data_IF_517751646818
#
_entry.id   IF_517751646818
#
_cell.length_a   1.000
_cell.length_b   1.000
_cell.length_c   1.000
_cell.angle_alpha   90.00
_cell.angle_beta   90.00
_cell.angle_gamma   90.00
#
_symmetry.space_group_name_H-M   'P 1'
#
loop_
_entity.id
_entity.type
_entity.pdbx_description
1 polymer ?
#
# COMPACT_ATOMS: atom_id res chain seq x y z
N UNK A 1 18.22 -2.28 -10.39
CA UNK A 1 17.52 -2.16 -9.91
C UNK A 1 17.53 -1.83 -8.74
N UNK A 2 16.75 -1.09 -8.05
CA UNK A 2 16.55 -0.15 -7.09
C UNK A 2 15.10 -0.19 -6.31
N UNK A 3 15.11 -1.34 -5.23
CA UNK A 3 13.59 -1.38 -4.88
C UNK A 3 13.40 -0.36 -3.80
N UNK A 4 12.70 0.70 -4.64
CA UNK A 4 12.07 1.95 -3.22
C UNK A 4 10.86 1.75 -2.35
N UNK A 5 11.06 1.49 -1.06
CA UNK A 5 10.03 2.09 -0.56
C UNK A 5 9.02 3.57 -0.56
N UNK A 6 7.43 2.83 -1.15
CA UNK A 6 6.79 3.88 -1.26
C UNK A 6 5.67 3.94 0.14
N UNK A 7 4.77 5.14 0.01
CA UNK A 7 3.82 5.03 1.23
C UNK A 7 2.95 4.45 0.92
N UNK A 8 2.04 4.01 2.69
CA UNK A 8 0.77 2.89 2.25
C UNK A 8 0.09 3.76 1.22
N UNK A 9 -0.44 5.36 1.66
CA UNK A 9 -0.97 5.48 0.99
C UNK A 9 -0.97 5.93 -0.81
N UNK A 10 0.06 5.77 -0.94
CA UNK A 10 0.38 5.31 -2.22
C UNK A 10 0.26 4.16 -2.60
N UNK A 11 0.91 3.00 -2.13
CA UNK A 11 0.31 1.71 -2.56
C UNK A 11 -1.03 1.17 -2.32
N UNK A 12 -1.70 2.28 -1.23
CA UNK A 12 -3.31 2.03 -1.53
C UNK A 12 -4.03 2.77 -2.80
N UNK A 13 -3.52 4.03 -3.32
CA UNK A 13 -3.90 4.33 -4.48
C UNK A 13 -3.68 3.66 -5.50
N UNK A 14 -2.21 3.10 -5.67
CA UNK A 14 -1.99 2.33 -7.09
C UNK A 14 -2.64 0.71 -7.13
N UNK A 15 -2.78 0.02 -6.08
CA UNK A 15 -3.57 -1.25 -5.65
C UNK A 15 -5.23 -0.68 -6.48
N UNK A 16 -5.87 0.05 -5.64
CA UNK A 16 -7.51 0.60 -5.70
C UNK A 16 -7.64 0.95 -7.49
N UNK A 17 -6.27 1.81 -7.78
CA UNK A 17 -6.76 1.92 -9.50
C UNK A 17 -6.62 0.82 -10.29
N UNK A 18 -5.07 0.18 -10.29
CA UNK A 18 -4.93 -1.01 -11.48
C UNK A 18 -5.57 -2.31 -10.90
N UNK A 19 -6.03 -2.60 -10.07
CA UNK A 19 -6.32 -4.37 -9.03
C UNK A 19 -8.13 -4.77 -10.60
N UNK A 20 -8.51 -4.35 -10.62
CA UNK A 20 -9.01 -3.99 -11.92
C UNK A 20 -8.77 -3.48 -13.17
N UNK A 21 -7.43 -2.95 -13.88
CA UNK A 21 -7.13 -2.48 -15.12
C UNK A 21 -6.44 -3.06 -15.62
N UNK A 22 -5.10 -3.72 -14.47
CA UNK A 22 -3.79 -4.00 -15.46
C UNK A 22 -4.18 -5.24 -16.32
N UNK A 23 -3.36 -5.35 -17.08
CA UNK A 23 -3.25 -6.45 -18.17
C UNK A 23 -3.16 -8.16 -17.02
N UNK A 24 -3.93 -8.47 -17.45
CA UNK A 24 -3.99 -9.89 -16.55
C UNK A 24 -3.08 -10.87 -17.41
N UNK A 25 -1.98 -11.00 -15.66
CA UNK A 25 -0.77 -11.77 -16.27
C UNK A 25 -1.39 -13.79 -16.48
N UNK A 26 -0.63 -14.23 -17.12
CA UNK A 26 -0.85 -15.26 -17.55
C UNK A 26 -2.18 -15.76 -18.30
N UNK A 27 -2.28 -17.07 -18.27
CA UNK A 27 -3.62 -17.59 -18.77
C UNK A 27 -4.13 -18.33 -17.89
N UNK A 28 -3.49 -19.20 -17.04
CA UNK A 28 -4.19 -20.27 -16.09
C UNK A 28 -4.64 -19.99 -15.29
N UNK A 29 -4.61 -18.85 -14.58
CA UNK A 29 -5.92 -18.24 -13.60
C UNK A 29 -6.12 -16.52 -13.45
N UNK A 30 -7.11 -16.43 -14.79
CA UNK A 30 -7.18 -15.46 -14.85
C UNK A 30 -9.04 -15.65 -13.72
N UNK A 31 -9.49 -13.71 -13.47
CA UNK A 31 -10.02 -13.65 -12.38
C UNK A 31 -11.23 -14.01 -13.08
N UNK A 32 -12.30 -14.13 -11.96
CA UNK A 32 -13.78 -14.62 -12.74
C UNK A 32 -14.51 -13.40 -13.39
N UNK A 33 -15.87 -13.51 -13.84
CA UNK A 33 -16.07 -12.25 -14.28
C UNK A 33 -16.74 -11.21 -13.71
N UNK A 34 -16.96 -12.03 -12.20
CA UNK A 34 -18.05 -11.38 -11.05
C UNK A 34 -17.33 -10.90 -10.25
N UNK A 35 -15.58 -10.58 -10.73
CA UNK A 35 -14.57 -10.01 -10.08
C UNK A 35 -15.04 -8.76 -9.87
N UNK A 36 -15.19 -8.01 -8.78
CA UNK A 36 -15.06 -6.49 -8.52
C UNK A 36 -13.96 -6.27 -7.54
N UNK A 37 -12.60 -4.99 -8.08
CA UNK A 37 -12.32 -4.37 -7.42
C UNK A 37 -12.63 -3.85 -5.96
N UNK A 38 -12.32 -3.54 -4.77
CA UNK A 38 -12.99 -3.27 -3.67
C UNK A 38 -13.30 -1.83 -4.33
N UNK A 39 -13.56 -0.88 -3.44
CA UNK A 39 -13.71 0.68 -2.88
C UNK A 39 -12.58 0.59 -1.93
N UNK A 40 -11.82 1.47 -2.10
CA UNK A 40 -11.21 2.02 -1.18
C UNK A 40 -10.41 3.02 -1.10
N UNK A 41 -11.26 3.63 0.04
CA UNK A 41 -10.92 5.34 0.59
C UNK A 41 -10.10 5.46 1.59
N UNK A 42 -9.13 6.34 1.18
CA UNK A 42 -7.93 6.60 1.28
C UNK A 42 -7.90 8.09 1.72
N UNK A 43 -7.48 9.10 3.23
CA UNK A 43 -6.89 10.30 2.87
C UNK A 43 -5.46 10.68 3.12
N UNK A 44 -5.03 11.52 2.79
CA UNK A 44 -3.22 12.10 3.71
C UNK A 44 -3.91 13.31 4.25
N UNK A 45 -3.09 13.37 5.41
CA UNK A 45 -3.35 14.50 6.29
C UNK A 45 -1.00 14.61 6.40
N UNK A 46 -1.18 15.95 6.21
CA UNK A 46 0.43 16.52 5.82
C UNK A 46 0.33 17.51 7.02
N UNK A 47 1.66 17.40 7.71
CA UNK A 47 1.47 18.79 8.69
C UNK A 47 2.71 19.52 8.02
N UNK A 48 2.44 20.70 7.87
CA UNK A 48 3.41 21.79 7.67
C UNK A 48 4.01 22.42 8.61
N UNK A 49 5.54 22.36 8.64
CA UNK A 49 6.04 22.71 9.84
C UNK A 49 6.57 24.52 9.95
N UNK A 50 6.00 24.78 8.35
CA UNK A 50 6.34 26.38 8.71
C UNK A 50 5.23 26.88 8.89
N UNK A 51 4.00 26.60 8.75
CA UNK A 51 2.99 27.46 9.16
C UNK A 51 2.48 26.29 10.58
N UNK A 52 3.03 25.16 10.84
CA UNK A 52 2.40 24.41 12.12
C UNK A 52 1.00 24.28 11.83
N UNK A 53 0.39 23.90 10.69
CA UNK A 53 -0.99 23.68 10.36
C UNK A 53 -1.03 22.19 9.50
N UNK A 54 -2.27 21.19 9.78
CA UNK A 54 -2.23 20.54 8.78
C UNK A 54 -2.90 20.63 7.73
N UNK A 55 -3.31 19.53 6.88
CA UNK A 55 -3.56 19.57 5.71
C UNK A 55 -5.49 19.96 6.24
N UNK A 56 -5.86 20.97 5.25
CA UNK A 56 -7.12 21.78 5.60
C UNK A 56 -8.47 21.02 5.02
N UNK A 57 -9.68 20.74 6.27
CA UNK A 57 -10.97 19.90 6.31
C UNK A 57 -11.24 20.32 4.89
N UNK A 58 -11.03 21.52 4.13
CA UNK A 58 -11.81 21.60 2.82
C UNK A 58 -10.76 20.99 1.29
N UNK A 59 -10.08 19.89 2.09
CA UNK A 59 -9.27 19.32 1.32
C UNK A 59 -9.47 18.06 1.01
N UNK A 60 -10.33 17.40 2.03
CA UNK A 60 -10.25 16.23 2.65
C UNK A 60 -11.72 15.76 1.57
N UNK A 61 -12.08 14.50 1.21
CA UNK A 61 -13.28 13.54 0.80
C UNK A 61 -14.54 13.88 1.91
N UNK A 62 -15.89 14.10 1.53
CA UNK A 62 -16.34 13.79 2.67
C UNK A 62 -16.90 12.49 3.35
N UNK A 63 -16.33 11.72 3.30
CA UNK A 63 -16.75 10.52 4.06
C UNK A 63 -15.80 10.59 5.12
N UNK A 64 -14.91 11.62 5.36
CA UNK A 64 -14.07 11.04 6.25
C UNK A 64 -14.71 12.23 7.63
N UNK A 65 -16.07 12.60 6.94
CA UNK A 65 -16.67 13.52 8.12
C UNK A 65 -17.64 13.07 8.40
N UNK A 66 -17.85 11.68 8.00
CA UNK A 66 -19.24 11.44 8.07
C UNK A 66 -19.24 9.80 8.46
N UNK A 67 -17.78 9.16 8.23
CA UNK A 67 -17.60 7.65 8.43
C UNK A 67 -16.89 7.78 9.98
N UNK A 68 -16.73 6.42 10.55
CA UNK A 68 -15.81 6.32 11.53
C UNK A 68 -14.35 6.03 11.10
N UNK A 69 -13.45 6.07 12.12
CA UNK A 69 -12.24 6.43 11.11
C UNK A 69 -10.82 5.39 11.86
N UNK A 70 -9.71 4.96 11.04
CA UNK A 70 -8.85 4.79 11.50
C UNK A 70 -7.80 6.12 11.34
N UNK A 71 -7.15 5.87 12.19
CA UNK A 71 -5.55 6.99 11.87
C UNK A 71 -4.22 6.61 12.41
N UNK A 72 -3.06 6.63 11.18
CA UNK A 72 -1.71 6.29 11.93
C UNK A 72 -0.57 7.17 10.96
N UNK A 73 0.44 7.31 11.44
CA UNK A 73 1.08 7.67 10.60
C UNK A 73 1.76 7.08 9.34
N UNK A 74 1.86 7.69 7.93
CA UNK A 74 2.59 7.08 6.94
C UNK A 74 4.02 7.61 6.58
N UNK A 75 5.12 6.92 6.91
CA UNK A 75 6.11 7.57 7.36
C UNK A 75 7.24 6.21 7.10
N UNK A 76 6.74 5.01 6.76
CA UNK A 76 7.12 3.98 6.50
C UNK A 76 7.75 3.20 7.96
N UNK A 77 7.46 3.31 8.98
CA UNK A 77 7.10 2.89 10.37
C UNK A 77 6.29 1.52 10.44
N UNK A 78 7.06 0.55 11.13
CA UNK A 78 6.66 -0.82 10.63
C UNK A 78 6.00 -1.25 12.53
N UNK A 79 4.98 -2.03 12.44
CA UNK A 79 4.24 -2.10 13.84
C UNK A 79 3.94 -1.09 14.64
N UNK A 80 2.76 0.03 14.26
CA UNK A 80 2.18 0.91 14.41
C UNK A 80 1.55 1.05 15.76
N UNK A 81 0.52 -0.60 15.54
CA UNK A 81 0.08 -0.77 16.70
C UNK A 81 0.66 -1.01 17.72
N UNK A 82 2.04 -1.56 18.19
CA UNK A 82 2.43 -2.09 19.00
C UNK A 82 3.44 -0.72 19.88
N UNK A 83 3.85 -0.36 18.75
CA UNK A 83 3.66 1.58 19.19
C UNK A 83 2.71 2.43 19.65
N UNK A 84 1.56 2.17 19.86
CA UNK A 84 0.60 2.98 20.07
C UNK A 84 0.39 4.36 19.13
N UNK A 85 0.82 3.86 17.79
CA UNK A 85 0.62 5.04 16.69
C UNK A 85 -0.92 4.66 16.07
N UNK A 86 -1.43 4.36 16.61
CA UNK A 86 -2.61 3.78 15.53
C UNK A 86 -4.30 4.21 16.18
N UNK A 87 -4.64 5.08 15.92
CA UNK A 87 -6.13 5.62 16.13
C UNK A 87 -7.34 4.86 15.29
N UNK A 88 -8.17 4.26 16.46
CA UNK A 88 -9.36 3.32 16.06
C UNK A 88 -10.59 3.91 16.33
N UNK A 89 -11.21 3.78 15.57
CA UNK A 89 -12.53 4.41 15.84
C UNK A 89 -13.02 5.36 16.39
N UNK A 90 -12.31 6.28 15.34
CA UNK A 90 -12.81 7.94 15.56
C UNK A 90 -13.51 8.32 14.68
N UNK A 91 -14.19 9.54 15.35
CA UNK A 91 -14.88 10.90 14.38
C UNK A 91 -13.59 11.46 13.74
N UNK A 92 -14.21 12.32 12.73
CA UNK A 92 -12.87 13.38 12.20
C UNK A 92 -12.43 14.32 13.50
N UNK A 93 -13.41 14.82 14.14
CA UNK A 93 -12.75 15.91 15.36
C UNK A 93 -11.60 15.00 16.60
N UNK A 94 -12.21 13.91 16.49
CA UNK A 94 -11.32 13.24 17.59
C UNK A 94 -9.71 12.63 17.06
N UNK A 95 -10.08 12.18 15.19
CA UNK A 95 -8.88 11.70 14.45
C UNK A 95 -7.89 12.97 14.25
N UNK A 96 -8.36 14.12 13.82
CA UNK A 96 -7.74 15.51 14.00
C UNK A 96 -6.92 16.04 15.41
N UNK A 97 -7.87 15.42 16.54
CA UNK A 97 -7.04 16.13 17.63
C UNK A 97 -5.88 14.95 17.77
N UNK A 98 -5.78 13.90 17.53
CA UNK A 98 -4.66 12.72 17.88
C UNK A 98 -3.71 13.07 16.67
N UNK A 99 -3.97 13.74 15.68
CA UNK A 99 -2.92 13.91 14.89
C UNK A 99 -1.74 15.27 15.16
N UNK A 100 -2.80 16.33 16.01
CA UNK A 100 -2.65 17.64 16.45
C UNK A 100 -1.67 17.23 17.43
N UNK A 101 -1.90 16.72 18.38
CA UNK A 101 -1.06 16.02 19.77
C UNK A 101 0.29 15.39 18.91
N UNK A 102 0.30 14.84 17.82
CA UNK A 102 1.58 14.01 17.53
C UNK A 102 2.26 15.07 16.58
N UNK A 103 1.74 15.75 15.85
CA UNK A 103 2.43 16.07 14.35
C UNK A 103 3.80 17.36 14.50
N UNK A 104 4.83 17.11 14.15
CA UNK A 104 5.28 18.12 14.27
C UNK A 104 6.38 17.92 15.49
N UNK A 105 6.26 16.81 16.69
CA UNK A 105 6.77 15.85 17.29
C UNK A 105 7.50 14.90 17.41
N UNK A 106 8.73 14.84 17.88
CA UNK A 106 9.81 14.03 18.23
C UNK A 106 9.59 12.58 19.18
N UNK A 107 8.84 11.37 18.09
CA UNK A 107 8.38 10.20 18.67
C UNK A 107 9.84 8.87 18.58
N UNK A 108 10.18 8.05 19.47
CA UNK A 108 11.18 6.94 19.34
C UNK A 108 10.25 5.85 19.13
N UNK A 109 10.52 5.12 17.81
CA UNK A 109 10.19 3.91 17.39
C UNK A 109 10.85 2.89 17.10
N UNK A 110 10.71 2.06 18.71
CA UNK A 110 12.19 1.19 18.47
C UNK A 110 13.34 1.07 18.09
N UNK A 111 13.76 2.51 18.85
CA UNK A 111 15.29 3.18 19.34
C UNK A 111 15.46 4.06 18.10
N UNK A 112 14.57 4.34 17.40
CA UNK A 112 14.43 5.19 16.01
C UNK A 112 13.89 6.66 16.44
N UNK A 113 14.73 7.87 16.55
CA UNK A 113 13.91 9.03 16.80
C UNK A 113 13.76 9.51 15.77
N UNK A 114 12.33 10.43 15.33
CA UNK A 114 11.84 10.92 14.39
C UNK A 114 11.13 11.84 14.67
N UNK A 115 10.68 12.35 13.48
CA UNK A 115 9.39 13.64 13.72
C UNK A 115 7.91 12.94 12.73
N UNK A 116 6.74 12.86 13.41
CA UNK A 116 5.57 12.72 12.94
C UNK A 116 5.38 14.16 11.85
N UNK A 117 4.98 13.69 10.62
CA UNK A 117 4.74 14.93 9.86
C UNK A 117 3.54 14.43 8.63
N UNK A 118 3.73 13.03 8.68
CA UNK A 118 2.88 12.76 7.59
C UNK A 118 1.60 11.36 7.91
N UNK A 119 0.84 11.60 7.57
CA UNK A 119 -0.71 10.79 8.40
C UNK A 119 -1.20 10.13 7.51
N UNK A 120 -2.04 9.12 7.65
CA UNK A 120 -3.10 8.42 6.62
C UNK A 120 -4.33 8.16 7.15
N UNK A 121 -5.54 8.40 6.78
CA UNK A 121 -6.98 8.23 7.53
C UNK A 121 -7.43 7.88 6.49
N UNK A 122 -8.25 6.37 7.34
CA UNK A 122 -8.99 5.54 6.25
C UNK A 122 -10.05 5.03 7.23
N UNK A 123 -11.82 4.55 6.30
CA UNK A 123 -12.46 3.74 7.20
C UNK A 123 -12.41 3.04 8.14
N UNK A 124 -12.86 3.12 9.34
CA UNK A 124 -12.90 2.08 10.23
C UNK A 124 -13.52 0.85 9.97
N UNK A 125 -12.63 -0.33 9.66
CA UNK A 125 -14.04 -1.65 9.09
C UNK A 125 -13.74 -2.59 10.35
N UNK A 126 -15.10 -2.63 11.09
CA UNK A 126 -15.35 -3.71 11.95
C UNK A 126 -15.52 -4.98 11.25
N UNK A 127 -14.49 -6.12 11.94
CA UNK A 127 -14.54 -7.22 11.65
C UNK A 127 -13.69 -8.37 13.01
N UNK A 128 -14.19 -9.53 12.68
CA UNK A 128 -13.80 -10.79 13.11
C UNK A 128 -12.40 -11.14 12.80
N UNK A 129 -11.82 -11.40 13.80
CA UNK A 129 -10.40 -11.71 13.60
C UNK A 129 -10.05 -12.75 12.69
N UNK A 130 -11.21 -13.66 12.52
CA UNK A 130 -11.10 -15.31 11.68
C UNK A 130 -11.45 -14.82 9.91
N UNK A 131 -11.02 -13.37 10.32
CA UNK A 131 -11.25 -12.61 8.80
C UNK A 131 -10.22 -12.00 8.08
N UNK A 132 -9.03 -12.08 9.13
CA UNK A 132 -8.10 -11.54 8.64
C UNK A 132 -7.26 -12.79 8.28
N UNK A 133 -6.67 -12.07 7.19
CA UNK A 133 -5.36 -12.69 6.23
C UNK A 133 -4.17 -12.42 6.23
N UNK A 134 -3.10 -12.48 5.45
CA UNK A 134 -2.16 -12.10 5.08
C UNK A 134 -1.55 -12.50 3.79
N UNK A 135 -1.23 -11.37 2.94
CA UNK A 135 -0.67 -11.99 1.83
C UNK A 135 0.89 -11.03 1.51
N UNK A 136 1.76 -11.79 1.11
CA UNK A 136 3.38 -10.79 0.41
C UNK A 136 3.47 -11.34 -0.86
N UNK A 137 3.96 -10.56 -1.46
CA UNK A 137 4.68 -11.16 -3.10
C UNK A 137 5.82 -10.31 -2.81
N UNK A 138 7.06 -10.90 -2.91
CA UNK A 138 8.48 -10.52 -2.82
C UNK A 138 8.95 -11.26 -4.23
N UNK A 139 9.64 -10.12 -5.29
CA UNK A 139 10.32 -10.92 -5.92
C UNK A 139 12.42 -11.18 -5.48
N UNK A 140 11.96 -12.62 -6.43
CA UNK A 140 13.63 -13.30 -5.38
C UNK A 140 14.04 -13.41 -7.00
N UNK A 141 15.06 -14.10 -7.15
CA UNK A 141 16.07 -14.38 -8.29
C UNK A 141 15.20 -15.30 -9.24
N UNK A 142 14.80 -16.37 -8.73
CA UNK A 142 14.11 -17.18 -9.34
C UNK A 142 12.62 -16.69 -9.91
N UNK A 143 11.97 -15.81 -9.59
CA UNK A 143 10.66 -15.58 -9.96
C UNK A 143 10.30 -14.47 -8.67
N UNK A 144 8.50 -14.85 -8.58
CA UNK A 144 7.85 -13.59 -6.90
C UNK A 144 7.48 -14.71 -5.94
N UNK A 145 7.87 -14.73 -5.03
CA UNK A 145 7.42 -15.49 -3.98
C UNK A 145 5.80 -14.74 -3.75
N UNK A 146 5.15 -15.59 -3.76
CA UNK A 146 3.53 -15.32 -3.21
C UNK A 146 3.60 -16.02 -2.05
N UNK A 147 3.67 -15.40 -0.81
CA UNK A 147 3.13 -16.12 0.46
C UNK A 147 1.65 -15.31 1.08
N UNK A 148 0.73 -16.42 1.53
CA UNK A 148 -0.38 -16.47 2.10
C UNK A 148 -0.37 -17.18 3.48
N UNK A 149 -1.07 -16.84 4.98
CA UNK A 149 -1.66 -17.18 5.64
C UNK A 149 -2.85 -16.65 6.29
N UNK A 150 -4.05 -17.91 6.57
CA UNK A 150 -4.88 -17.43 7.32
C UNK A 150 -5.21 -16.73 8.95
N UNK A 151 -3.83 -16.59 9.49
CA UNK A 151 -3.70 -15.88 10.48
C UNK A 151 -3.26 -14.76 10.44
N UNK A 152 -3.88 -13.39 9.29
CA UNK A 152 -3.71 -12.67 9.62
C UNK A 152 -3.27 -11.45 10.77
N UNK A 153 -3.47 -10.14 10.59
CA UNK A 153 -3.18 -9.28 11.54
C UNK A 153 -2.09 -9.25 12.62
N UNK A 154 -2.42 -8.48 13.81
CA UNK A 154 -0.84 -8.07 14.81
C UNK A 154 -0.33 -9.01 15.12
N UNK A 155 -0.54 -10.35 15.57
CA UNK A 155 -0.22 -11.53 16.21
C UNK A 155 -0.10 -12.60 15.22
N UNK A 156 0.14 -12.52 14.02
CA UNK A 156 1.32 -12.93 13.19
C UNK A 156 2.07 -13.58 13.79
N UNK A 157 3.13 -13.63 14.18
CA UNK A 157 4.44 -13.50 14.68
C UNK A 157 5.29 -13.76 13.50
N UNK A 158 6.00 -15.40 13.16
CA UNK A 158 6.79 -15.37 12.71
C UNK A 158 6.33 -15.74 11.28
N UNK A 159 5.77 -15.37 10.19
CA UNK A 159 5.04 -15.45 8.92
C UNK A 159 6.00 -16.14 7.87
N UNK A 160 7.47 -15.87 7.80
CA UNK A 160 8.25 -16.69 7.17
C UNK A 160 8.18 -18.07 7.46
N UNK A 161 7.73 -18.81 8.74
CA UNK A 161 7.98 -19.98 9.22
C UNK A 161 6.23 -20.67 8.81
N UNK A 162 5.42 -19.67 8.98
CA UNK A 162 3.59 -20.08 9.23
C UNK A 162 3.22 -19.91 7.75
N UNK A 163 3.59 -19.35 6.84
CA UNK A 163 3.32 -18.70 5.69
C UNK A 163 3.21 -19.74 4.90
N UNK A 164 2.19 -20.36 3.63
CA UNK A 164 2.02 -20.88 2.84
C UNK A 164 2.64 -20.05 1.68
N UNK A 165 3.81 -20.86 0.33
CA UNK A 165 4.65 -20.38 -0.04
C UNK A 165 4.34 -20.97 -1.75
N UNK A 166 3.97 -20.03 -3.05
CA UNK A 166 3.89 -20.53 -4.17
C UNK A 166 5.45 -19.58 -5.05
N UNK A 167 6.33 -20.07 -5.68
CA UNK A 167 6.84 -19.19 -6.41
C UNK A 167 6.48 -19.67 -7.92
N UNK A 168 6.19 -17.99 -8.50
CA UNK A 168 5.65 -17.99 -9.94
C UNK A 168 6.93 -17.68 -10.83
N UNK A 169 7.58 -18.40 -11.27
CA UNK A 169 9.60 -18.49 -12.01
C UNK A 169 9.51 -17.41 -12.74
N UNK A 170 10.96 -17.17 -13.68
CA UNK A 170 11.00 -16.15 -14.38
C UNK A 170 10.42 -16.51 -16.08
N UNK A 171 9.73 -15.65 -16.59
CA UNK A 171 8.85 -16.56 -17.61
C UNK A 171 8.10 -17.44 -17.63
N UNK A 172 7.64 -17.71 -16.37
CA UNK A 172 6.43 -18.70 -15.67
C UNK A 172 5.12 -17.99 -15.80
N UNK A 173 4.53 -18.74 -15.34
CA UNK A 173 2.98 -18.39 -15.71
C UNK A 173 2.38 -18.57 -14.24
N UNK A 174 1.70 -17.73 -13.61
CA UNK A 174 0.85 -18.11 -12.52
C UNK A 174 0.09 -18.96 -11.79
N UNK A 175 0.14 -19.97 -11.12
CA UNK A 175 -0.57 -20.80 -11.33
C UNK A 175 -2.04 -21.37 -11.30
N UNK A 176 -2.64 -22.59 -11.53
CA UNK A 176 -4.10 -22.23 -11.95
C UNK A 176 -5.16 -22.34 -10.67
N UNK A 177 -5.73 -22.14 -10.39
CA UNK A 177 -7.06 -21.81 -9.29
C UNK A 177 -6.99 -23.10 -8.93
N UNK A 178 -6.98 -24.22 -8.99
CA UNK A 178 -6.41 -24.92 -7.90
C UNK A 178 -5.41 -25.61 -7.42
N UNK A 179 -4.26 -25.69 -7.93
CA UNK A 179 -2.88 -25.03 -7.42
C UNK A 179 -2.66 -23.62 -6.21
N UNK A 180 -3.88 -22.84 -6.82
CA UNK A 180 -3.57 -21.85 -5.96
C UNK A 180 -4.18 -21.90 -3.97
N UNK A 181 -5.19 -23.27 -4.78
CA UNK A 181 -6.67 -23.06 -3.27
C UNK A 181 -5.50 -23.73 -2.65
N UNK A 182 -4.93 -24.89 -3.38
CA UNK A 182 -4.22 -26.30 -2.34
C UNK A 182 -3.08 -25.49 -1.78
N UNK A 183 -2.20 -24.73 -2.52
CA UNK A 183 -1.09 -24.37 -2.30
C UNK A 183 -1.03 -23.20 -0.92
N UNK A 184 -2.26 -22.40 -1.13
CA UNK A 184 -2.21 -20.72 -0.58
C UNK A 184 -3.10 -20.91 0.60
N UNK A 185 -4.16 -21.48 0.42
CA UNK A 185 -5.69 -21.34 0.47
C UNK A 185 -6.41 -22.37 1.29
N UNK A 186 -5.31 -23.41 1.82
CA UNK A 186 -6.04 -24.79 1.87
C UNK A 186 -6.63 -24.73 3.48
N UNK A 187 -6.07 -23.91 4.43
CA UNK A 187 -6.52 -23.62 5.66
C UNK A 187 -8.18 -22.29 5.64
N UNK A 188 -7.85 -21.58 4.24
CA UNK A 188 -9.20 -20.90 4.17
C UNK A 188 -10.42 -21.50 3.94
N UNK A 189 -11.29 -21.09 4.88
CA UNK A 189 -13.02 -21.86 4.38
C UNK A 189 -13.04 -21.55 2.90
N UNK A 190 -13.95 -23.14 2.72
CA UNK A 190 -14.31 -22.87 0.83
C UNK A 190 -15.30 -21.74 0.61
N UNK A 191 -15.72 -21.07 1.00
CA UNK A 191 -16.76 -20.13 0.71
C UNK A 191 -16.08 -18.95 0.23
N UNK A 192 -14.88 -18.59 1.09
CA UNK A 192 -13.68 -17.62 0.83
C UNK A 192 -13.21 -17.75 -0.49
N UNK A 193 -12.28 -19.05 -0.79
CA UNK A 193 -11.09 -19.26 -1.13
C UNK A 193 -11.03 -18.69 -2.99
N UNK A 194 -12.67 -18.74 -4.00
CA UNK A 194 -12.66 -18.45 -4.72
C UNK A 194 -12.62 -16.75 -4.98
N UNK A 195 -13.34 -16.28 -3.97
CA UNK A 195 -13.11 -14.35 -3.77
C UNK A 195 -11.60 -14.37 -4.02
N UNK A 196 -11.01 -15.12 -2.73
CA UNK A 196 -9.60 -14.60 -2.42
C UNK A 196 -8.60 -14.98 -3.76
N UNK A 197 -8.76 -16.29 -4.27
CA UNK A 197 -8.07 -16.48 -5.74
C UNK A 197 -8.01 -15.41 -6.34
N UNK A 198 -9.16 -14.73 -7.02
CA UNK A 198 -10.00 -13.77 -7.55
C UNK A 198 -8.64 -12.54 -7.44
N UNK A 199 -8.67 -12.53 -6.24
CA UNK A 199 -7.71 -11.12 -5.52
C UNK A 199 -6.00 -11.67 -5.87
N UNK A 200 -6.00 -12.43 -5.63
CA UNK A 200 -4.73 -12.79 -5.80
C UNK A 200 -4.14 -12.97 -7.38
N UNK A 201 -4.72 -13.59 -7.57
CA UNK A 201 -4.37 -13.21 -9.38
C UNK A 201 -4.62 -11.53 -10.41
N UNK A 202 -5.15 -11.08 -9.36
CA UNK A 202 -5.54 -9.48 -9.98
C UNK A 202 -4.20 -8.49 -9.36
N UNK A 203 -4.17 -9.28 -7.50
CA UNK A 203 -3.04 -8.20 -7.11
C UNK A 203 -2.07 -8.52 -7.91
N UNK A 204 -1.26 -9.63 -8.18
CA UNK A 204 -0.65 -10.31 -8.43
C UNK A 204 0.38 -9.82 -10.05
N UNK A 205 -1.19 -9.96 -11.12
CA UNK A 205 -1.16 -9.00 -12.31
C UNK A 205 -0.80 -7.36 -12.02
N UNK A 206 -0.93 -6.70 -11.52
CA UNK A 206 -1.12 -5.18 -11.06
C UNK A 206 0.49 -5.25 -10.33
N UNK A 207 0.88 -6.21 -9.46
CA UNK A 207 2.19 -6.25 -8.92
C UNK A 207 3.36 -6.35 -9.87
N UNK A 208 2.97 -7.19 -11.50
CA UNK A 208 3.85 -7.36 -12.53
C UNK A 208 3.32 -6.21 -13.31
N UNK A 209 2.84 -5.48 -13.53
CA UNK A 209 2.20 -4.20 -14.65
C UNK A 209 3.28 -2.97 -13.94
N UNK A 210 3.08 -2.81 -12.72
CA UNK A 210 3.41 -1.60 -12.18
C UNK A 210 5.07 -1.71 -11.72
N UNK A 211 5.94 -2.74 -11.88
CA UNK A 211 6.95 -3.24 -11.73
C UNK A 211 7.48 -3.29 -9.89
N UNK A 212 6.28 -3.63 -9.45
CA UNK A 212 6.53 -3.94 -7.58
C UNK A 212 7.49 -4.68 -7.59
N UNK A 213 8.44 -5.04 -6.31
CA UNK A 213 9.19 -5.63 -6.06
C UNK A 213 9.29 -6.11 -4.50
N UNK A 214 8.62 -5.59 -3.97
CA UNK A 214 7.64 -6.03 -2.23
C UNK A 214 6.21 -5.44 -2.18
N UNK A 215 4.99 -6.28 -2.06
CA UNK A 215 4.12 -5.95 -1.67
C UNK A 215 3.17 -6.80 -0.61
N UNK A 216 2.95 -5.90 0.64
CA UNK A 216 2.76 -7.04 1.48
C UNK A 216 1.17 -6.15 2.21
N UNK A 217 0.29 -7.17 2.25
CA UNK A 217 -1.41 -6.67 2.57
C UNK A 217 -1.05 -7.39 4.14
N UNK A 218 -1.31 -6.92 5.31
CA UNK A 218 -1.57 -7.23 6.72
C UNK A 218 -2.16 -6.38 7.76
N UNK A 219 -3.31 -6.42 7.77
CA UNK A 219 -4.53 -7.94 7.48
C UNK A 219 -5.11 -7.10 6.09
N UNK A 220 -5.19 -8.64 5.28
CA UNK A 220 -6.19 -8.41 4.57
C UNK A 220 -7.37 -9.31 4.86
N UNK A 221 -8.23 -8.11 4.64
CA UNK A 221 -9.87 -8.83 5.24
C UNK A 221 -10.68 -9.09 3.89
N UNK A 222 -11.29 -10.41 4.28
CA UNK A 222 -12.42 -11.10 3.48
C UNK A 222 -13.41 -11.81 4.14
N UNK A 223 -14.76 -11.06 4.30
CA UNK A 223 -16.06 -10.61 4.95
C UNK A 223 -16.82 -11.58 3.79
N UNK A 224 -18.05 -11.54 4.69
CA UNK A 224 -19.56 -11.74 3.96
C UNK A 224 -20.23 -9.86 3.82
N UNK A 225 -20.74 -9.85 2.86
CA UNK A 225 -21.32 -8.83 2.39
C UNK A 225 -23.05 -8.86 3.02
N UNK A 226 -23.74 -7.47 3.65
CA UNK A 226 -24.94 -7.81 4.01
C UNK A 226 -25.88 -8.71 2.60
N UNK A 227 -25.63 -8.83 1.36
CA UNK A 227 -26.38 -9.93 -0.12
C UNK A 227 -25.47 -11.05 0.10
N UNK A 228 -24.73 -11.74 1.08
CA UNK A 228 -23.61 -13.04 0.43
C UNK A 228 -22.68 -13.11 -0.03
N UNK A 229 -22.46 -11.77 -0.84
CA UNK A 229 -21.43 -11.47 -1.39
C UNK A 229 -19.63 -11.58 -0.76
N UNK A 230 -18.60 -11.79 -0.73
CA UNK A 230 -17.83 -12.13 -0.49
C UNK A 230 -17.23 -10.04 -1.07
N UNK A 231 -16.66 -9.67 0.32
CA UNK A 231 -16.27 -8.48 0.71
C UNK A 231 -14.90 -8.35 0.94
N UNK A 232 -13.86 -7.80 0.34
CA UNK A 232 -12.34 -7.59 0.35
C UNK A 232 -12.21 -6.05 0.93
N UNK A 233 -11.41 -6.51 1.92
CA UNK A 233 -10.52 -4.76 2.32
C UNK A 233 -9.34 -5.28 2.75
N UNK A 234 -8.03 -4.30 2.29
CA UNK A 234 -6.55 -4.12 2.73
C UNK A 234 -6.35 -2.99 3.60
N UNK A 235 -6.18 -3.27 4.94
CA UNK A 235 -6.23 -2.37 5.80
C UNK A 235 -4.99 -2.05 6.49
N UNK A 236 -3.76 -3.01 5.77
CA UNK A 236 -2.47 -2.29 5.70
C UNK A 236 -1.24 -2.67 4.72
N UNK A 237 -1.11 -1.61 4.08
CA UNK A 237 0.20 -2.21 3.00
C UNK A 237 1.40 -1.41 3.07
N UNK A 238 2.44 -2.46 2.96
CA UNK A 238 3.66 -1.72 2.95
C UNK A 238 4.12 -2.67 1.42
N UNK A 239 4.80 -1.82 0.39
CA UNK A 239 5.49 -2.00 -0.93
C UNK A 239 6.56 -1.20 -0.96
N UNK A 240 7.00 -1.78 -2.52
CA UNK A 240 8.37 -1.21 -2.69
C UNK A 240 8.28 -1.17 -4.39
N UNK A 241 8.92 -0.39 -5.25
CA UNK A 241 8.67 -0.01 -6.70
C UNK A 241 9.88 -0.31 -6.81
N UNK A 242 10.48 -1.29 -8.46
CA UNK A 242 11.66 -0.92 -8.81
C UNK A 242 11.78 0.43 -9.23
N UNK A 243 12.51 1.38 -8.81
CA UNK A 243 12.50 3.30 -9.02
C UNK A 243 13.54 3.31 -10.63
N UNK A 244 14.35 2.08 -11.19
CA UNK A 244 14.70 1.85 -12.22
C UNK A 244 13.95 1.71 -13.38
N UNK A 245 12.69 1.35 -12.88
CA UNK A 245 11.82 0.94 -14.26
C UNK A 245 10.41 2.70 -14.64
N UNK A 246 11.14 3.35 -13.66
CA UNK A 246 10.62 4.61 -13.55
C UNK A 246 10.28 5.49 -15.35
N UNK A 247 10.99 4.90 -16.36
CA UNK A 247 10.30 5.41 -17.33
C UNK A 247 9.37 4.49 -18.29
N UNK A 248 9.23 3.31 -17.83
CA UNK A 248 8.14 2.62 -18.30
C UNK A 248 7.06 2.89 -17.56
N UNK A 249 7.17 3.16 -16.04
CA UNK A 249 6.25 2.64 -15.26
C UNK A 249 5.48 3.88 -14.92
N UNK A 250 6.60 5.17 -14.70
CA UNK A 250 6.35 6.66 -14.17
C UNK A 250 4.77 7.17 -14.65
N UNK A 251 4.77 7.21 -15.59
CA UNK A 251 2.94 7.37 -15.84
C UNK A 251 1.88 6.91 -15.54
N UNK A 252 2.04 5.43 -15.29
CA UNK A 252 0.76 4.36 -14.94
C UNK A 252 0.86 5.09 -13.16
N UNK A 253 2.02 5.03 -12.56
CA UNK A 253 2.37 5.35 -11.25
C UNK A 253 1.45 6.95 -11.13
N UNK A 254 1.93 7.59 -11.71
CA UNK A 254 1.29 9.07 -11.53
C UNK A 254 -0.16 8.66 -12.07
N UNK A 255 -0.96 8.68 -12.85
CA UNK A 255 -2.29 7.67 -12.87
C UNK A 255 -2.96 7.13 -12.03
N UNK A 256 -2.38 6.48 -11.03
CA UNK A 256 -2.50 5.56 -10.24
C UNK A 256 -3.04 6.52 -8.97
N UNK A 257 -2.08 7.64 -8.58
CA UNK A 257 -2.22 8.49 -7.53
C UNK A 257 -2.95 9.70 -7.75
N UNK A 258 -3.17 9.88 -8.88
CA UNK A 258 -5.00 10.58 -9.48
C UNK A 258 -5.78 10.66 -8.35
N UNK A 259 -5.99 11.49 -7.69
CA UNK A 259 -7.39 12.23 -6.39
C UNK A 259 -8.21 12.92 -6.78
N UNK A 260 -7.55 14.10 -7.85
CA UNK A 260 -8.84 15.13 -8.27
C UNK A 260 -10.13 14.23 -9.34
N UNK A 261 -10.60 14.58 -9.10
CA UNK A 261 -12.01 14.22 -10.45
C UNK A 261 -11.89 15.22 -11.32
N UNK A 262 -11.58 14.97 -12.58
CA UNK A 262 -11.20 15.31 -13.58
C UNK A 262 -12.67 16.54 -13.84
N UNK A 263 -12.76 17.44 -13.56
CA UNK A 263 -13.11 18.79 -14.06
C UNK A 263 -12.91 19.01 -15.32
N UNK A 264 -13.61 18.17 -15.92
CA UNK A 264 -13.81 19.02 -17.89
C UNK A 264 -12.94 19.84 -18.13
N UNK A 265 -12.08 18.64 -18.64
CA UNK A 265 -10.75 19.40 -19.97
C UNK A 265 -9.84 18.05 -20.25
N UNK A 266 -9.69 18.19 -21.64
CA UNK A 266 -8.52 17.24 -21.79
C UNK A 266 -7.30 17.42 -21.44
N UNK A 267 -6.93 16.26 -20.60
CA UNK A 267 -5.30 15.75 -19.91
C UNK A 267 -5.13 15.20 -20.75
N UNK A 268 -3.65 15.60 -21.69
CA UNK A 268 -2.73 14.15 -22.11
C UNK A 268 -2.42 13.22 -21.41
N UNK A 269 -2.43 11.70 -21.67
CA UNK A 269 -1.54 10.65 -20.40
C UNK A 269 -0.27 11.62 -19.97
N UNK A 270 0.68 12.19 -20.38
CA UNK A 270 1.55 12.85 -19.19
C UNK A 270 1.03 13.96 -18.20
N UNK A 271 -0.11 14.46 -18.19
CA UNK A 271 -0.57 15.45 -17.06
C UNK A 271 -1.18 14.85 -16.19
N UNK A 272 -1.56 13.12 -15.83
CA UNK A 272 -2.28 12.87 -15.08
C UNK A 272 -1.92 12.03 -13.66
N UNK A 273 -2.03 12.92 -12.76
CA UNK A 273 -2.02 12.85 -11.57
C UNK A 273 -0.32 13.54 -10.99
N UNK A 274 0.53 13.03 -9.59
CA UNK A 274 1.35 13.18 -9.22
C UNK A 274 2.64 12.42 -9.58
N UNK A 275 3.78 12.76 -9.87
CA UNK A 275 5.05 11.80 -10.16
C UNK A 275 5.32 11.35 -8.77
N UNK A 276 5.89 9.54 -8.79
CA UNK A 276 5.82 9.21 -7.42
C UNK A 276 6.92 9.30 -6.85
N UNK A 277 6.81 9.21 -5.54
CA UNK A 277 7.92 9.79 -4.43
C UNK A 277 7.85 8.68 -4.06
N UNK A 278 9.59 8.66 -3.28
CA UNK A 278 10.54 7.59 -2.75
C UNK A 278 10.74 8.41 -1.55
N UNK A 279 9.66 8.00 -0.79
CA UNK A 279 10.36 8.65 0.95
C UNK A 279 11.11 7.97 1.31
N UNK A 280 12.16 8.61 2.84
CA UNK A 280 13.17 8.42 3.24
C UNK A 280 13.03 7.43 4.40
N UNK A 281 13.30 6.83 5.02
CA UNK A 281 13.29 5.68 5.88
C UNK A 281 12.69 6.62 7.33
N UNK A 282 11.58 6.09 8.24
CA UNK A 282 11.88 7.01 9.35
C UNK A 282 13.33 7.30 10.00
N UNK A 283 12.97 8.54 11.13
CA UNK A 283 14.07 9.11 11.63
C UNK A 283 14.80 9.93 10.72
N UNK A 284 14.75 9.93 9.84
CA UNK A 284 15.78 10.89 8.67
C UNK A 284 15.13 12.00 7.89
N UNK A 285 15.17 12.77 8.07
CA UNK A 285 14.28 13.73 7.10
C UNK A 285 15.59 14.18 5.79
N UNK A 286 14.92 14.21 4.28
CA UNK A 286 15.86 14.52 3.46
C UNK A 286 16.40 16.10 3.51
N UNK A 287 17.65 15.64 3.47
CA UNK A 287 18.62 17.47 3.43
C UNK A 287 17.88 18.04 1.75
N UNK A 288 18.53 19.54 1.77
CA UNK A 288 18.22 20.13 0.05
C UNK A 288 18.82 19.76 -0.88
N UNK A 289 20.05 19.55 0.15
CA UNK A 289 21.53 18.80 -0.61
C UNK A 289 20.78 17.25 -1.40
N UNK A 290 20.58 16.34 -1.15
CA UNK A 290 20.15 15.27 -1.23
C UNK A 290 18.96 15.02 -1.77
N UNK A 291 17.86 16.25 -1.62
CA UNK A 291 17.37 15.76 -2.86
C UNK A 291 17.38 17.06 -4.07
N UNK A 292 18.50 17.81 -3.70
CA UNK A 292 19.17 18.28 -5.68
C UNK A 292 19.87 16.98 -6.28
N UNK A 293 21.09 16.26 -5.31
CA UNK A 293 21.37 15.22 -5.93
C UNK A 293 20.69 13.99 -6.59
N UNK A 294 19.75 13.60 -5.67
CA UNK A 294 18.62 12.95 -6.41
C UNK A 294 18.05 13.02 -7.53
N UNK A 295 17.93 14.63 -7.83
CA UNK A 295 17.32 15.01 -9.19
C UNK A 295 18.65 14.69 -10.02
N UNK A 296 19.30 15.32 -9.93
CA UNK A 296 20.70 15.09 -10.67
C UNK A 296 20.93 14.06 -11.14
N UNK A 297 20.70 12.97 -11.12
CA UNK A 297 21.04 11.23 -10.74
C UNK A 297 20.08 10.59 -11.71
N UNK A 298 18.83 11.62 -11.01
CA UNK A 298 17.72 10.98 -12.28
C UNK A 298 17.29 11.60 -13.67
N UNK A 299 18.68 12.64 -13.78
CA UNK A 299 18.50 13.66 -15.01
C UNK A 299 19.79 13.15 -15.55
N UNK A 300 20.51 11.85 -15.34
CA UNK A 300 21.91 11.70 -16.42
C UNK A 300 22.11 10.06 -15.99
N UNK A 301 22.76 9.66 -17.31
CA UNK A 301 23.90 8.16 -17.15
C UNK A 301 24.65 7.71 -15.78
N UNK A 302 25.21 9.08 -16.06
CA UNK A 302 26.02 8.99 -14.15
C UNK A 302 25.24 8.47 -13.21
N UNK A 303 25.84 7.96 -12.41
CA UNK A 303 25.37 7.44 -10.63
C UNK A 303 26.33 8.66 -9.75
N UNK A 304 25.01 9.08 -8.99
CA UNK A 304 25.05 10.57 -8.57
C UNK A 304 24.23 10.26 -7.12
N UNK A 305 25.32 10.27 -5.87
CA UNK A 305 24.48 9.78 -4.86
C UNK A 305 25.11 10.28 -3.66
N UNK A 306 24.03 10.74 -2.79
CA UNK A 306 24.82 11.48 -1.37
C UNK A 306 23.78 11.39 0.07
N UNK A 307 24.20 11.16 0.42
CA UNK A 307 23.43 10.91 2.05
C UNK A 307 24.10 11.44 3.37
N UNK A 308 23.80 12.39 3.77
CA UNK A 308 24.57 13.01 4.53
C UNK A 308 24.23 12.11 6.49
N UNK A 309 25.33 11.96 6.94
CA UNK A 309 25.17 10.80 8.11
C UNK A 309 25.10 11.88 9.29
N UNK A 310 25.51 12.61 9.40
CA UNK A 310 25.76 13.70 10.61
C UNK A 310 25.58 15.37 9.73
N UNK A 311 24.41 16.40 10.44
CA UNK A 311 24.59 17.55 9.42
C UNK A 311 24.82 18.45 10.39
#
# INVERSE_FOLDING_TARGET
MSAKAIREYDAKLLVAHFLGRAPQFGKACPARPEFKAPEVKVAQISWDPESKTITPDSSLPSWVFSEKLVVKPDQLIKRRGKAGLLGLNKTWPEAKAWIQERAGKPVNVEGVMGTLNTFIVEPFAPHPSDTEYYVCINSVREGDMILFTHEGGVDIGDVDAKAAKITVPVDGDLPDRAQLKAGLLAAVPSHRQDALVDFLARLYSTYVDLHYTYLEINPLVCMEAADGSPSIAFLDMAAKLDQTADYLCGAKWAIGRETSVAINGSKTFADRGPPMVFPAPFGRDLTKEEAYIQKLDASTGASLKLTVLNA
#
